data_IF_237757568244
#
_entry.id   IF_237757568244
#
_cell.length_a   1.000
_cell.length_b   1.000
_cell.length_c   1.000
_cell.angle_alpha   90.00
_cell.angle_beta   90.00
_cell.angle_gamma   90.00
#
_symmetry.space_group_name_H-M   'P 1'
#
loop_
_entity.id
_entity.type
_entity.pdbx_description
1 polymer ?
#
# COMPACT_ATOMS: atom_id res chain seq x y z
N UNK A 1 -18.48 -33.77 34.83
CA UNK A 1 -17.61 -32.13 35.16
C UNK A 1 -17.51 -31.07 34.24
N UNK A 2 -18.01 -30.26 34.50
CA UNK A 2 -18.87 -29.23 33.54
C UNK A 2 -17.10 -28.64 33.51
N UNK A 3 -16.95 -27.96 32.20
CA UNK A 3 -16.04 -27.41 31.85
C UNK A 3 -16.39 -25.77 32.72
N UNK A 4 -14.91 -25.38 33.14
CA UNK A 4 -15.53 -24.02 33.67
C UNK A 4 -15.57 -23.00 32.38
N UNK A 5 -16.79 -22.08 32.03
CA UNK A 5 -16.67 -21.46 30.98
C UNK A 5 -15.60 -19.97 31.26
N UNK A 6 -14.90 -20.34 30.80
CA UNK A 6 -13.77 -18.82 30.42
C UNK A 6 -14.14 -17.97 30.44
N UNK A 7 -14.49 -17.01 31.13
CA UNK A 7 -15.20 -15.61 31.29
C UNK A 7 -13.95 -14.92 30.61
N UNK A 8 -14.41 -14.14 29.44
CA UNK A 8 -13.97 -13.52 28.44
C UNK A 8 -13.92 -11.66 28.94
N UNK A 9 -12.69 -11.36 29.35
CA UNK A 9 -12.65 -9.95 29.85
C UNK A 9 -12.20 -9.05 28.89
N UNK A 10 -12.74 -7.84 28.61
CA UNK A 10 -12.43 -7.10 27.38
C UNK A 10 -11.83 -5.78 28.01
N UNK A 11 -10.12 -5.50 27.68
CA UNK A 11 -10.09 -4.40 28.18
C UNK A 11 -10.22 -3.02 26.62
N UNK A 12 -10.78 -2.31 27.11
CA UNK A 12 -10.60 -1.31 25.84
C UNK A 12 -10.22 0.09 26.40
N UNK A 13 -9.13 0.33 25.35
CA UNK A 13 -8.46 1.26 25.29
C UNK A 13 -8.67 2.22 24.32
N UNK A 14 -8.85 3.29 25.32
CA UNK A 14 -9.48 4.72 24.81
C UNK A 14 -8.55 5.68 24.25
N UNK A 15 -7.86 5.57 24.40
CA UNK A 15 -6.68 6.22 23.37
C UNK A 15 -5.36 5.62 23.38
N UNK A 16 -4.36 5.49 22.09
CA UNK A 16 -2.97 5.36 21.95
C UNK A 16 -2.34 6.63 22.57
N UNK A 17 -1.23 6.38 23.37
CA UNK A 17 0.36 7.31 23.48
C UNK A 17 1.66 7.05 22.59
N UNK A 18 1.38 5.88 22.49
CA UNK A 18 2.55 5.49 21.72
C UNK A 18 3.04 4.09 21.31
N UNK A 19 4.35 3.39 21.19
CA UNK A 19 5.09 2.47 21.13
C UNK A 19 6.49 2.91 22.11
N UNK A 20 6.63 2.18 23.27
CA UNK A 20 7.97 1.91 23.95
C UNK A 20 8.28 0.36 23.77
N UNK A 21 8.98 0.79 23.02
CA UNK A 21 10.07 -0.75 23.12
C UNK A 21 11.24 -0.55 24.26
N UNK A 22 11.72 0.55 25.00
CA UNK A 22 12.44 0.56 25.65
C UNK A 22 12.24 -0.03 27.01
N UNK A 23 10.96 -0.06 27.74
CA UNK A 23 10.22 -0.17 28.88
C UNK A 23 10.45 -2.06 29.08
N UNK A 24 10.36 -2.68 30.21
CA UNK A 24 9.98 -3.98 30.55
C UNK A 24 8.54 -3.77 30.18
N UNK A 25 7.94 -4.88 29.17
CA UNK A 25 5.98 -5.31 29.39
C UNK A 25 5.65 -5.72 30.18
N UNK A 26 5.91 -5.44 31.57
CA UNK A 26 5.30 -5.22 32.81
C UNK A 26 5.13 -3.86 32.80
N UNK A 27 6.10 -2.97 32.50
CA UNK A 27 6.36 -1.75 33.18
C UNK A 27 5.84 -0.31 31.92
N UNK A 28 5.67 -0.99 31.07
CA UNK A 28 4.59 -0.08 29.94
C UNK A 28 2.87 0.32 30.77
N UNK A 29 2.72 1.69 30.00
CA UNK A 29 1.24 1.91 30.33
C UNK A 29 -0.18 1.33 29.46
N UNK A 30 -1.07 1.03 29.84
CA UNK A 30 -1.82 0.83 29.47
C UNK A 30 -2.25 1.23 28.15
N UNK A 31 -2.27 2.51 28.17
CA UNK A 31 -1.96 3.39 26.76
C UNK A 31 -0.96 3.31 25.65
N UNK A 32 0.40 2.25 25.73
CA UNK A 32 1.09 2.08 25.49
C UNK A 32 1.41 0.74 24.62
N UNK A 33 1.93 0.21 23.86
CA UNK A 33 2.17 -0.75 23.32
C UNK A 33 3.74 -1.27 23.19
N UNK A 34 4.11 -2.41 23.17
CA UNK A 34 5.29 -2.61 23.07
C UNK A 34 5.55 -3.09 21.74
N UNK A 35 4.64 -3.42 21.16
CA UNK A 35 4.65 -4.04 19.31
C UNK A 35 3.45 -3.64 18.85
N UNK A 36 3.32 -3.15 17.81
CA UNK A 36 2.28 -2.93 17.07
C UNK A 36 2.48 -3.81 15.36
N UNK A 37 1.28 -4.64 14.95
CA UNK A 37 1.79 -5.41 13.95
C UNK A 37 0.12 -4.91 12.86
N UNK A 38 0.36 -4.75 11.71
CA UNK A 38 -1.13 -3.97 10.75
C UNK A 38 -1.94 -3.36 10.86
N UNK A 39 -0.98 -2.41 11.91
CA UNK A 39 -2.22 -1.09 12.88
C UNK A 39 -1.11 0.28 12.08
N UNK A 40 -1.73 1.48 12.13
CA UNK A 40 -1.03 2.54 11.49
C UNK A 40 -1.48 3.33 12.54
N UNK A 41 -0.94 4.17 12.78
CA UNK A 41 -1.38 5.83 13.87
C UNK A 41 -2.14 6.70 12.95
N UNK A 42 -3.29 6.83 13.39
CA UNK A 42 -3.82 8.29 12.61
C UNK A 42 -4.52 8.92 13.34
N UNK A 43 -4.02 10.22 12.67
CA UNK A 43 -4.28 11.62 14.05
C UNK A 43 -3.53 11.52 15.22
N UNK A 44 -4.05 12.28 16.31
CA UNK A 44 -3.69 11.87 18.08
C UNK A 44 -4.64 10.61 18.63
N UNK A 45 -3.76 9.77 19.21
CA UNK A 45 -4.35 8.27 19.73
C UNK A 45 -5.35 7.75 19.28
N UNK A 46 -5.65 7.82 17.59
CA UNK A 46 -6.23 6.81 16.90
C UNK A 46 -5.33 5.71 16.51
N UNK A 47 -6.17 4.81 16.49
CA UNK A 47 -5.03 3.60 14.98
C UNK A 47 -6.17 2.89 14.17
N UNK A 48 -5.50 2.88 12.87
CA UNK A 48 -6.69 2.05 11.95
C UNK A 48 -5.37 1.08 11.74
N UNK A 49 -6.66 0.06 11.27
CA UNK A 49 -5.48 -1.56 10.54
C UNK A 49 -5.39 -1.26 8.85
N UNK A 50 -4.17 -1.14 8.99
CA UNK A 50 -3.61 -1.34 7.64
C UNK A 50 -4.38 -1.99 7.23
N UNK A 51 -4.76 -1.69 5.38
CA UNK A 51 -5.17 -2.41 4.65
C UNK A 51 -4.45 -3.27 4.20
N UNK A 52 -5.01 -4.86 4.08
CA UNK A 52 -4.51 -5.77 3.39
C UNK A 52 -4.04 -5.50 2.23
N UNK A 53 -2.71 -6.21 1.55
CA UNK A 53 -2.32 -6.50 0.49
C UNK A 53 -3.08 -7.25 -0.52
N UNK A 54 -3.51 -6.98 -1.28
CA UNK A 54 -3.89 -8.36 -2.62
C UNK A 54 -3.21 -7.68 -3.82
N UNK A 55 -2.66 -9.42 -4.16
CA UNK A 55 -2.04 -9.34 -5.40
C UNK A 55 -2.90 -8.77 -6.48
N UNK A 56 -2.70 -8.29 -7.25
CA UNK A 56 -3.21 -7.81 -8.58
C UNK A 56 -3.37 -9.22 -9.54
N UNK A 57 -2.21 -9.88 -9.39
CA UNK A 57 -2.01 -10.73 -10.49
C UNK A 57 -1.24 -10.27 -11.83
N UNK A 58 -0.92 -8.78 -11.97
CA UNK A 58 0.00 -8.50 -12.84
C UNK A 58 0.71 -8.97 -13.07
N UNK A 59 1.40 -9.57 -14.09
CA UNK A 59 2.93 -9.84 -14.63
C UNK A 59 3.07 -8.92 -15.51
N UNK A 60 4.27 -7.75 -15.69
CA UNK A 60 4.97 -6.59 -16.19
C UNK A 60 5.71 -7.69 -17.94
N UNK A 61 6.06 -7.67 -18.20
CA UNK A 61 6.65 -7.67 -19.54
C UNK A 61 8.12 -8.13 -19.42
N UNK A 62 8.80 -6.88 -18.51
CA UNK A 62 10.46 -6.94 -18.03
C UNK A 62 10.17 -6.62 -16.40
N UNK A 63 11.04 -6.12 -15.92
CA UNK A 63 11.76 -5.58 -14.41
C UNK A 63 10.88 -4.44 -14.46
N UNK A 64 10.07 -3.63 -13.46
CA UNK A 64 9.65 -2.68 -13.61
C UNK A 64 10.77 -1.71 -12.54
N UNK A 65 11.10 -0.42 -13.59
CA UNK A 65 11.90 0.54 -12.45
C UNK A 65 11.69 1.69 -12.03
N UNK A 66 10.46 1.86 -12.41
CA UNK A 66 9.24 3.00 -12.08
C UNK A 66 7.91 2.75 -11.79
N UNK A 67 6.89 3.35 -10.95
CA UNK A 67 5.71 2.88 -11.14
C UNK A 67 4.92 4.37 -10.94
N UNK A 68 3.77 4.65 -11.71
CA UNK A 68 3.46 6.19 -11.20
C UNK A 68 1.77 5.43 -11.24
N UNK A 69 1.01 6.39 -10.37
CA UNK A 69 -0.96 6.21 -10.40
C UNK A 69 -0.98 7.39 -10.93
N UNK A 70 -2.09 7.10 -11.66
CA UNK A 70 -2.65 8.16 -12.07
C UNK A 70 -4.51 8.01 -12.37
N UNK A 71 -5.11 9.15 -12.33
CA UNK A 71 -6.71 9.12 -12.66
C UNK A 71 -7.49 10.00 -14.34
N UNK A 72 -7.69 8.98 -15.31
CA UNK A 72 -8.19 9.38 -16.05
C UNK A 72 -9.63 9.29 -16.62
N UNK A 73 -10.33 10.42 -16.65
CA UNK A 73 -11.38 10.10 -16.95
C UNK A 73 -12.57 9.54 -15.98
N UNK A 74 -11.71 9.32 -14.25
CA UNK A 74 -12.57 8.20 -13.56
C UNK A 74 -11.80 7.01 -13.48
N UNK A 75 -10.85 6.72 -14.41
CA UNK A 75 -10.63 5.73 -14.87
C UNK A 75 -9.25 5.58 -13.97
N UNK A 76 -8.57 4.80 -12.54
CA UNK A 76 -7.21 4.56 -12.11
C UNK A 76 -6.50 3.51 -12.82
N UNK A 77 -5.07 4.53 -13.18
CA UNK A 77 -3.98 3.55 -13.55
C UNK A 77 -2.81 3.52 -12.93
N UNK A 78 -1.77 2.34 -13.08
CA UNK A 78 -0.62 2.63 -12.90
C UNK A 78 -0.37 2.51 -14.39
N UNK A 79 0.94 3.33 -14.57
CA UNK A 79 2.08 2.71 -15.43
C UNK A 79 3.36 2.62 -15.12
N UNK A 80 3.74 1.50 -15.75
CA UNK A 80 5.11 0.82 -15.37
C UNK A 80 6.15 1.25 -16.07
N UNK A 81 7.12 1.93 -16.08
CA UNK A 81 8.14 1.60 -17.29
C UNK A 81 9.02 0.46 -16.44
N UNK A 82 9.63 0.11 -17.61
CA UNK A 82 10.46 -1.03 -17.78
C UNK A 82 11.92 -0.79 -17.80
N UNK A 83 12.93 -1.67 -17.49
CA UNK A 83 13.91 -1.83 -17.29
C UNK A 83 14.76 -2.07 -18.90
N UNK A 84 13.89 -2.43 -20.10
CA UNK A 84 14.39 -2.78 -21.32
C UNK A 84 13.69 -1.50 -21.80
N UNK A 85 12.64 -0.60 -21.34
CA UNK A 85 12.55 0.64 -22.21
C UNK A 85 11.17 1.17 -22.62
N UNK A 86 10.42 -0.32 -22.44
CA UNK A 86 9.04 -0.23 -22.46
C UNK A 86 8.31 0.37 -21.51
N UNK A 87 7.25 0.27 -21.57
CA UNK A 87 6.32 1.02 -20.61
C UNK A 87 4.99 0.53 -20.46
N UNK A 88 3.93 -0.15 -19.88
CA UNK A 88 2.17 -0.66 -20.00
C UNK A 88 1.52 0.35 -18.90
N UNK A 89 0.50 0.18 -19.23
CA UNK A 89 -0.74 0.87 -18.46
C UNK A 89 -1.55 -0.48 -17.87
N UNK A 90 -1.70 -0.26 -16.23
CA UNK A 90 -2.19 -1.12 -16.03
C UNK A 90 -3.90 -0.27 -15.15
N UNK A 91 -4.89 -0.89 -15.80
CA UNK A 91 -6.13 -0.52 -15.26
C UNK A 91 -6.75 -1.05 -13.91
N UNK A 92 -6.45 -0.45 -12.70
CA UNK A 92 -6.56 -0.60 -11.50
C UNK A 92 -7.77 -0.01 -10.95
N UNK A 93 -8.65 0.11 -11.51
CA UNK A 93 -10.18 0.48 -11.25
C UNK A 93 -10.94 -0.74 -10.62
N UNK A 94 -10.90 -1.54 -11.26
CA UNK A 94 -12.25 -3.09 -10.54
C UNK A 94 -10.49 -4.04 -10.32
N UNK A 95 -9.83 -3.91 -9.05
CA UNK A 95 -8.95 -4.60 -8.72
C UNK A 95 -9.02 -6.35 -8.74
N UNK A 96 -10.42 -6.97 -9.16
CA UNK A 96 -10.81 -8.26 -9.20
C UNK A 96 -10.59 -8.51 -11.01
N UNK A 97 -10.24 -7.06 -11.96
CA UNK A 97 -10.42 -7.40 -13.36
C UNK A 97 -9.54 -6.39 -13.69
N UNK A 98 -7.92 -6.77 -13.47
CA UNK A 98 -7.32 -5.84 -14.06
C UNK A 98 -6.67 -5.91 -15.61
N UNK A 99 -6.28 -4.83 -15.95
CA UNK A 99 -6.05 -4.85 -17.46
C UNK A 99 -4.38 -4.58 -17.48
N UNK A 100 -3.50 -4.85 -18.69
CA UNK A 100 -2.57 -4.23 -18.89
C UNK A 100 -2.14 -4.45 -20.62
N UNK A 101 -2.12 -2.91 -20.79
CA UNK A 101 -2.18 -2.41 -22.22
C UNK A 101 -0.70 -1.96 -22.40
N UNK A 102 0.37 -2.14 -23.32
CA UNK A 102 1.46 -1.65 -23.64
C UNK A 102 1.09 -0.66 -24.68
N UNK A 103 2.18 0.51 -24.16
CA UNK A 103 1.78 2.04 -24.01
C UNK A 103 3.32 2.55 -24.78
N UNK A 104 4.76 1.42 -24.74
CA UNK A 104 5.77 1.76 -25.24
C UNK A 104 6.39 0.19 -25.56
N UNK A 105 6.98 0.26 -26.78
CA UNK A 105 7.58 -1.30 -26.89
C UNK A 105 8.92 -1.03 -26.49
N UNK A 106 9.71 -2.18 -26.31
CA UNK A 106 10.87 -1.97 -25.68
C UNK A 106 11.91 -1.26 -26.09
N UNK A 107 12.76 -0.44 -25.18
CA UNK A 107 14.16 0.87 -25.74
C UNK A 107 13.56 1.95 -26.46
N UNK A 108 12.06 2.17 -26.04
CA UNK A 108 11.20 3.48 -26.74
C UNK A 108 12.25 4.46 -25.70
N UNK A 109 12.15 4.17 -24.02
CA UNK A 109 12.79 5.22 -23.56
C UNK A 109 13.98 4.85 -22.46
N UNK A 110 14.63 5.26 -22.02
CA UNK A 110 15.84 5.14 -21.57
C UNK A 110 15.92 4.92 -20.14
N UNK A 111 15.85 3.89 -19.24
CA UNK A 111 15.37 3.09 -17.72
C UNK A 111 16.73 3.59 -17.08
N UNK A 112 16.55 5.34 -16.87
CA UNK A 112 17.91 5.49 -16.01
C UNK A 112 17.77 5.58 -14.26
N UNK A 113 16.18 5.14 -13.82
CA UNK A 113 15.55 5.20 -12.60
C UNK A 113 14.53 6.52 -12.23
N UNK A 114 15.21 7.75 -13.42
CA UNK A 114 14.87 9.45 -13.21
C UNK A 114 13.80 9.87 -13.58
N UNK A 115 12.76 8.43 -14.61
CA UNK A 115 11.91 8.93 -14.89
C UNK A 115 10.64 9.71 -14.09
N UNK A 116 10.30 10.79 -14.59
CA UNK A 116 8.87 11.15 -13.97
C UNK A 116 7.96 11.69 -14.50
N UNK A 117 6.64 11.68 -14.20
CA UNK A 117 5.60 11.49 -15.04
C UNK A 117 4.69 12.69 -14.14
N UNK A 118 4.23 13.43 -14.78
CA UNK A 118 3.03 14.45 -14.00
C UNK A 118 1.52 14.52 -14.99
N UNK A 119 0.66 14.44 -14.51
CA UNK A 119 -0.73 14.64 -14.70
C UNK A 119 -0.60 16.08 -14.89
N UNK A 120 -1.41 16.48 -15.78
CA UNK A 120 -1.97 17.63 -16.42
C UNK A 120 -3.28 17.74 -16.73
N UNK A 121 -4.17 17.86 -16.06
CA UNK A 121 -5.72 17.82 -16.07
C UNK A 121 -6.25 16.19 -16.55
N UNK A 122 -6.50 15.30 -17.85
CA UNK A 122 -7.21 14.12 -18.16
C UNK A 122 -5.63 13.88 -18.98
N UNK A 123 -4.75 14.35 -18.99
CA UNK A 123 -3.65 14.41 -19.99
C UNK A 123 -2.31 13.97 -19.16
N UNK A 124 -1.38 13.31 -19.70
CA UNK A 124 0.32 12.75 -18.99
C UNK A 124 1.46 13.97 -19.72
N UNK A 125 1.99 14.38 -19.30
CA UNK A 125 3.17 14.77 -19.79
C UNK A 125 4.32 13.72 -19.34
N UNK A 126 5.31 13.54 -20.20
CA UNK A 126 6.11 12.57 -19.80
C UNK A 126 7.49 12.93 -19.90
#
# INVERSE_FOLDING_TARGET
>A
MAAAEQKKSYQVIKQFEGVNTKANRTAIKETEFSYLENVMPIGFGNLKVTPSYNDLGVTFLSNVVNLFSCNLGGVDYLIAFEEDGGAEFVDVTDPENVSIDVIADPGTFTADGTMRVSQWRDKYLM
#
